data_IF_550283618001
#
_entry.id   IF_550283618001
#
_cell.length_a   1.000
_cell.length_b   1.000
_cell.length_c   1.000
_cell.angle_alpha   90.00
_cell.angle_beta   90.00
_cell.angle_gamma   90.00
#
_symmetry.space_group_name_H-M   'P 1'
#
loop_
_entity.id
_entity.type
_entity.pdbx_description
1 polymer ?
#
# COMPACT_ATOMS: atom_id res chain seq x y z
N UNK A 1 -23.73 -20.93 80.79
CA UNK A 1 -22.43 -19.89 79.94
C UNK A 1 -22.61 -20.75 78.49
N UNK A 2 -23.49 -20.43 77.27
CA UNK A 2 -23.20 -21.35 76.49
C UNK A 2 -22.68 -20.55 75.37
N UNK A 3 -21.14 -20.99 74.77
CA UNK A 3 -20.21 -20.54 73.75
C UNK A 3 -21.08 -20.74 72.23
N UNK A 4 -21.14 -19.47 71.57
CA UNK A 4 -21.72 -19.52 70.17
C UNK A 4 -20.54 -19.55 69.44
N UNK A 5 -20.68 -20.57 68.59
CA UNK A 5 -19.25 -20.86 67.37
C UNK A 5 -20.14 -20.37 66.20
N UNK A 6 -19.35 -19.35 65.81
CA UNK A 6 -19.56 -18.93 64.42
C UNK A 6 -18.88 -19.58 63.21
N UNK A 7 -18.97 -20.29 62.38
CA UNK A 7 -18.83 -20.91 60.87
C UNK A 7 -18.32 -19.34 60.52
N UNK A 8 -16.25 -19.32 59.90
CA UNK A 8 -16.20 -18.63 59.19
C UNK A 8 -16.53 -19.46 57.57
N UNK A 9 -17.35 -18.45 56.49
CA UNK A 9 -17.68 -18.52 55.50
C UNK A 9 -16.60 -17.80 54.44
N UNK A 10 -15.93 -18.51 53.90
CA UNK A 10 -14.73 -18.04 53.17
C UNK A 10 -15.27 -18.17 51.47
N UNK A 11 -15.49 -16.65 51.40
CA UNK A 11 -16.12 -16.31 50.16
C UNK A 11 -14.73 -16.50 49.15
N UNK A 12 -14.30 -17.87 48.29
CA UNK A 12 -13.45 -18.07 47.55
C UNK A 12 -13.57 -17.10 46.30
N UNK A 13 -13.33 -15.86 45.86
CA UNK A 13 -13.52 -14.86 44.67
C UNK A 13 -12.53 -15.61 43.60
N UNK A 14 -13.04 -16.25 42.91
CA UNK A 14 -12.36 -16.59 41.53
C UNK A 14 -12.67 -15.86 40.85
N UNK A 15 -11.87 -14.92 40.37
CA UNK A 15 -11.42 -14.09 38.81
C UNK A 15 -11.30 -14.60 38.33
N UNK A 16 -11.95 -14.81 37.76
CA UNK A 16 -11.96 -15.23 35.67
C UNK A 16 -11.51 -13.97 35.35
N UNK A 17 -10.57 -13.91 34.97
CA UNK A 17 -9.55 -12.68 34.11
C UNK A 17 -10.07 -13.60 32.63
N UNK A 18 -11.21 -13.36 32.23
CA UNK A 18 -11.03 -13.38 30.49
C UNK A 18 -9.97 -12.33 29.92
N UNK A 19 -9.49 -12.90 29.54
CA UNK A 19 -8.32 -12.60 28.65
C UNK A 19 -8.89 -12.33 27.38
N UNK A 20 -9.74 -10.72 27.25
CA UNK A 20 -10.25 -10.41 25.93
C UNK A 20 -8.74 -9.90 24.84
N UNK A 21 -8.45 -10.83 24.37
CA UNK A 21 -8.00 -11.28 23.06
C UNK A 21 -8.31 -9.78 22.31
N UNK A 22 -8.44 -8.51 22.24
CA UNK A 22 -8.23 -6.88 21.60
C UNK A 22 -7.40 -7.59 20.17
N UNK A 23 -8.18 -8.47 19.12
CA UNK A 23 -7.81 -7.89 17.84
C UNK A 23 -7.92 -6.53 17.58
N UNK A 24 -6.65 -5.88 17.91
CA UNK A 24 -6.92 -4.16 17.69
C UNK A 24 -6.61 -4.34 16.16
N UNK A 25 -7.84 -4.04 15.77
CA UNK A 25 -7.56 -3.36 14.09
C UNK A 25 -6.50 -2.34 14.16
N UNK A 26 -5.61 -2.74 12.95
CA UNK A 26 -4.59 -2.27 12.51
C UNK A 26 -5.26 -0.82 12.20
N UNK A 27 -4.84 0.65 12.81
CA UNK A 27 -4.33 1.79 12.74
C UNK A 27 -4.50 1.95 10.96
N UNK A 28 -5.04 2.40 9.50
CA UNK A 28 -4.39 2.64 9.03
C UNK A 28 -3.42 3.88 8.64
N UNK A 29 -3.73 4.59 9.48
CA UNK A 29 -3.08 6.03 9.47
C UNK A 29 -1.39 5.21 9.96
N UNK A 30 -1.64 4.60 11.29
CA UNK A 30 -0.38 3.74 11.43
C UNK A 30 0.26 3.08 11.14
N UNK A 31 -0.29 2.37 10.26
CA UNK A 31 0.80 1.16 9.37
C UNK A 31 1.46 1.98 8.44
N UNK A 32 1.14 3.53 7.82
CA UNK A 32 1.75 3.66 6.92
C UNK A 32 2.53 4.99 7.04
N UNK A 33 2.38 5.27 8.70
CA UNK A 33 3.52 6.51 9.50
C UNK A 33 4.51 5.42 10.34
N UNK A 34 4.53 4.15 10.32
CA UNK A 34 5.91 3.79 10.61
C UNK A 34 6.74 3.19 9.61
N UNK A 35 8.15 4.05 9.96
CA UNK A 35 9.36 3.75 9.36
C UNK A 35 10.12 2.47 9.67
N UNK A 36 9.01 1.02 9.85
CA UNK A 36 10.35 0.25 10.22
C UNK A 36 9.95 -0.61 9.36
N UNK A 37 11.00 -1.65 8.17
CA UNK A 37 10.69 -2.14 7.46
C UNK A 37 10.23 -3.97 8.09
N UNK A 38 9.14 -3.97 7.16
CA UNK A 38 8.44 -5.12 7.13
C UNK A 38 8.81 -6.74 6.63
N UNK A 39 9.67 -7.33 7.54
CA UNK A 39 9.77 -8.54 6.61
C UNK A 39 8.58 -9.42 6.35
N UNK A 40 8.18 -9.56 5.30
CA UNK A 40 6.88 -10.29 4.43
C UNK A 40 7.25 -11.35 3.40
N UNK A 41 6.62 -12.61 3.70
CA UNK A 41 6.69 -13.41 2.72
C UNK A 41 5.03 -13.32 1.90
N UNK A 42 5.33 -13.50 1.09
CA UNK A 42 4.14 -13.76 0.17
C UNK A 42 4.10 -15.29 -0.98
N UNK A 43 2.99 -16.30 -0.02
CA UNK A 43 3.70 -17.58 -0.85
C UNK A 43 1.87 -17.95 -1.80
N UNK A 44 2.84 -17.69 -3.46
CA UNK A 44 1.83 -18.16 -4.43
C UNK A 44 1.79 -19.13 -5.54
N UNK A 45 1.43 -19.70 -6.60
CA UNK A 45 1.70 -20.44 -7.48
C UNK A 45 2.60 -19.67 -8.57
N UNK A 46 4.16 -19.38 -8.33
CA UNK A 46 4.68 -18.73 -9.21
C UNK A 46 5.06 -19.35 -10.50
N UNK A 47 4.67 -20.32 -10.91
CA UNK A 47 4.73 -20.96 -12.76
C UNK A 47 3.74 -20.04 -12.76
N UNK A 48 2.53 -20.08 -12.69
CA UNK A 48 1.23 -19.74 -12.88
C UNK A 48 1.65 -18.29 -13.15
N UNK A 49 1.78 -17.29 -12.32
CA UNK A 49 1.83 -16.18 -11.89
C UNK A 49 3.01 -15.66 -13.24
N UNK A 50 3.99 -16.28 -13.46
CA UNK A 50 4.89 -15.80 -14.71
C UNK A 50 4.81 -16.16 -15.67
N UNK A 51 4.21 -17.00 -16.13
CA UNK A 51 3.55 -17.68 -17.31
C UNK A 51 2.59 -16.57 -17.95
N UNK A 52 1.61 -16.25 -16.64
CA UNK A 52 0.55 -15.32 -17.06
C UNK A 52 0.38 -13.60 -16.64
N UNK A 53 1.94 -13.16 -16.17
CA UNK A 53 2.27 -11.76 -15.67
C UNK A 53 1.85 -10.68 -17.01
N UNK A 54 1.54 -10.92 -18.13
CA UNK A 54 1.23 -10.06 -19.08
C UNK A 54 0.01 -9.99 -19.04
N UNK A 55 -0.99 -10.62 -18.17
CA UNK A 55 -2.85 -10.39 -18.62
C UNK A 55 -3.07 -9.44 -17.58
N UNK A 56 -3.21 -8.63 -17.56
CA UNK A 56 -3.54 -7.49 -16.75
C UNK A 56 -5.16 -8.42 -16.06
N UNK A 57 -5.30 -7.95 -15.08
CA UNK A 57 -6.55 -8.50 -14.12
C UNK A 57 -6.74 -9.81 -13.66
N UNK A 58 -5.73 -10.53 -14.33
CA UNK A 58 -5.18 -12.25 -13.57
C UNK A 58 -5.78 -12.01 -12.38
N UNK A 59 -6.08 -12.87 -12.20
CA UNK A 59 -6.13 -13.01 -10.24
C UNK A 59 -5.30 -14.88 -10.07
N UNK A 60 -4.48 -14.10 -8.58
CA UNK A 60 -3.40 -15.50 -7.77
C UNK A 60 -4.02 -15.27 -6.77
N UNK A 61 -4.25 -16.64 -5.95
CA UNK A 61 -4.43 -16.85 -4.77
C UNK A 61 -3.13 -16.91 -4.11
N UNK A 62 -3.11 -16.32 -3.03
CA UNK A 62 -1.47 -16.00 -2.39
C UNK A 62 -1.79 -15.70 -0.73
N UNK A 63 -0.73 -16.36 0.06
CA UNK A 63 -0.84 -16.09 1.14
C UNK A 63 0.49 -14.73 1.65
N UNK A 64 0.27 -14.13 2.45
CA UNK A 64 0.88 -13.13 3.32
C UNK A 64 0.90 -13.36 4.48
N UNK A 65 2.45 -13.45 4.53
CA UNK A 65 2.73 -13.43 6.08
C UNK A 65 3.70 -12.64 6.38
N UNK A 66 3.55 -11.95 7.76
CA UNK A 66 4.34 -10.99 8.24
C UNK A 66 4.46 -10.40 9.71
N UNK A 67 5.47 -10.36 10.28
CA UNK A 67 5.17 -9.83 12.02
C UNK A 67 5.45 -8.03 11.79
N UNK A 68 4.41 -7.50 12.34
CA UNK A 68 4.18 -5.88 12.07
C UNK A 68 4.62 -6.06 13.47
N UNK A 69 5.22 -4.37 13.79
CA UNK A 69 5.65 -3.91 14.58
C UNK A 69 4.71 -4.23 15.87
N UNK A 70 4.85 -4.51 17.01
CA UNK A 70 4.16 -5.05 18.58
C UNK A 70 4.33 -6.08 18.37
N UNK A 71 5.37 -7.05 17.80
CA UNK A 71 4.85 -8.44 17.45
C UNK A 71 3.69 -9.32 17.00
N UNK A 72 2.62 -8.59 16.07
CA UNK A 72 1.40 -8.75 15.36
C UNK A 72 1.87 -9.80 13.91
N UNK A 73 1.52 -10.72 14.53
CA UNK A 73 1.54 -11.66 13.30
C UNK A 73 0.92 -11.60 12.59
N UNK A 74 1.16 -11.40 11.22
CA UNK A 74 -0.22 -11.95 9.92
C UNK A 74 0.04 -12.66 9.28
N UNK A 75 -0.55 -13.84 8.99
CA UNK A 75 -0.84 -14.91 8.24
C UNK A 75 -2.11 -14.97 7.45
N UNK A 76 -2.47 -14.25 6.55
CA UNK A 76 -3.54 -14.12 5.39
C UNK A 76 -3.84 -14.46 4.09
N UNK A 77 -4.75 -15.31 3.85
CA UNK A 77 -5.15 -15.44 2.54
C UNK A 77 -5.09 -14.31 1.54
N UNK A 78 -4.35 -13.91 0.53
CA UNK A 78 -4.84 -12.64 -0.63
C UNK A 78 -5.17 -13.28 -1.42
N UNK A 79 -5.47 -12.21 -2.52
CA UNK A 79 -5.57 -11.93 -3.66
C UNK A 79 -4.29 -11.19 -4.35
N UNK A 80 -3.93 -11.56 -5.08
CA UNK A 80 -2.79 -11.09 -5.76
C UNK A 80 -3.50 -10.89 -7.44
N UNK A 81 -3.36 -9.35 -8.05
CA UNK A 81 -3.98 -9.14 -9.16
C UNK A 81 -2.76 -8.39 -10.13
N UNK A 82 -2.65 -8.77 -11.13
CA UNK A 82 -1.42 -8.42 -12.39
C UNK A 82 -2.10 -6.98 -13.03
N UNK A 83 -1.45 -6.12 -12.56
CA UNK A 83 -2.11 -4.79 -13.01
C UNK A 83 -0.92 -4.19 -13.95
N UNK A 84 -1.04 -2.49 -14.07
CA UNK A 84 -0.49 -1.62 -15.35
C UNK A 84 -0.63 -1.87 -15.95
N UNK A 85 0.48 -1.14 -17.29
CA UNK A 85 0.53 -1.73 -18.83
C UNK A 85 2.04 -1.40 -19.08
N UNK A 86 3.31 -0.82 -19.28
CA UNK A 86 4.01 -1.20 -19.80
C UNK A 86 5.15 -2.02 -18.57
N UNK A 87 4.99 -1.93 -17.48
CA UNK A 87 6.11 -2.74 -16.82
C UNK A 87 6.09 -4.17 -16.70
N UNK A 88 4.18 -4.67 -17.06
CA UNK A 88 4.15 -6.02 -16.97
C UNK A 88 4.64 -7.00 -18.33
N UNK A 89 5.27 -5.99 -19.27
CA UNK A 89 6.19 -7.15 -20.44
C UNK A 89 7.35 -6.97 -20.04
N UNK A 90 7.88 -6.11 -19.64
CA UNK A 90 8.95 -5.66 -19.26
C UNK A 90 9.64 -5.50 -18.24
N UNK A 91 9.30 -5.94 -16.98
CA UNK A 91 9.64 -6.22 -15.83
C UNK A 91 9.80 -7.71 -15.19
N UNK A 92 10.79 -7.97 -14.54
CA UNK A 92 10.87 -9.82 -13.99
C UNK A 92 9.86 -9.93 -13.59
N UNK A 93 9.34 -9.39 -12.28
CA UNK A 93 7.84 -9.69 -11.61
C UNK A 93 7.24 -8.46 -12.05
N UNK A 94 5.71 -8.87 -12.15
CA UNK A 94 4.77 -7.62 -12.61
C UNK A 94 4.58 -6.85 -11.66
N UNK A 95 3.69 -5.77 -11.63
CA UNK A 95 3.14 -4.79 -11.02
C UNK A 95 1.78 -5.42 -10.34
N UNK A 96 1.66 -5.63 -8.99
CA UNK A 96 0.87 -6.40 -8.41
C UNK A 96 -0.05 -5.57 -7.79
N UNK A 97 -1.42 -5.92 -7.35
CA UNK A 97 -2.09 -5.84 -6.05
C UNK A 97 -2.40 -6.48 -5.13
N UNK A 98 -2.78 -6.19 -3.95
CA UNK A 98 -2.56 -7.28 -2.77
C UNK A 98 -3.83 -6.76 -2.20
N UNK A 99 -4.86 -7.85 -2.26
CA UNK A 99 -5.97 -7.44 -1.68
C UNK A 99 -6.49 -8.65 -0.40
N UNK A 100 -6.20 -7.60 0.42
CA UNK A 100 -6.73 -8.31 2.03
C UNK A 100 -8.16 -8.56 2.63
N UNK A 101 -8.86 -9.57 1.25
CA UNK A 101 -10.56 -9.05 1.73
C UNK A 101 -11.36 -10.66 1.59
N UNK A 102 -10.14 -11.52 2.16
CA UNK A 102 -10.79 -13.22 2.51
C UNK A 102 -11.12 -13.32 3.69
N UNK A 103 -10.24 -13.16 4.79
CA UNK A 103 -10.23 -13.01 6.25
C UNK A 103 -10.71 -12.12 7.05
N UNK A 104 -12.24 -12.40 7.50
CA UNK A 104 -12.70 -11.22 8.33
C UNK A 104 -11.89 -10.66 9.44
N UNK A 105 -11.30 -11.77 10.24
CA UNK A 105 -11.20 -10.74 11.42
C UNK A 105 -8.87 -10.48 10.95
N UNK A 106 -9.07 -10.43 9.54
CA UNK A 106 -7.13 -9.86 9.22
C UNK A 106 -7.19 -8.86 9.85
N UNK A 107 -6.56 -8.31 10.80
CA UNK A 107 -5.92 -6.96 11.05
C UNK A 107 -5.62 -6.14 9.58
N UNK A 108 -4.67 -6.62 8.40
CA UNK A 108 -4.93 -5.81 7.59
C UNK A 108 -6.15 -5.75 6.09
N UNK A 109 -6.90 -6.27 7.02
CA UNK A 109 -8.08 -6.05 6.02
C UNK A 109 -8.47 -4.30 5.74
N UNK A 110 -8.30 -3.76 6.75
CA UNK A 110 -9.37 -1.98 6.96
C UNK A 110 -8.19 -1.38 6.45
N UNK A 111 -6.78 -1.86 5.34
CA UNK A 111 -6.02 -1.33 4.84
C UNK A 111 -6.74 -1.42 3.25
N UNK A 112 -7.70 -2.23 3.29
CA UNK A 112 -8.10 -2.61 1.53
C UNK A 112 -7.09 -3.24 0.87
N UNK A 113 -7.28 -2.33 -0.52
CA UNK A 113 -6.60 -3.06 -1.55
C UNK A 113 -5.64 -2.06 -1.83
N UNK A 114 -3.60 -3.19 -1.75
CA UNK A 114 -3.02 -2.07 -1.60
C UNK A 114 -2.05 -2.77 -3.17
N UNK A 115 -1.30 -1.71 -3.78
CA UNK A 115 -0.55 -1.82 -4.36
C UNK A 115 0.89 -2.24 -4.27
N UNK A 116 1.55 -3.06 -4.89
CA UNK A 116 3.14 -4.03 -4.65
C UNK A 116 3.85 -2.96 -5.66
N UNK A 117 4.75 -2.43 -5.29
CA UNK A 117 5.35 -1.63 -5.79
C UNK A 117 6.99 -2.68 -5.98
N UNK A 118 7.53 -3.52 -6.50
CA UNK A 118 8.40 -4.17 -6.42
C UNK A 118 9.79 -3.51 -7.59
N UNK A 119 10.87 -4.32 -7.13
CA UNK A 119 12.24 -3.67 -8.47
C UNK A 119 11.78 -4.23 -10.15
N UNK A 120 12.18 -3.90 -10.69
CA UNK A 120 11.90 -3.90 -12.06
C UNK A 120 12.72 -5.22 -12.55
N UNK A 121 14.32 -5.27 -12.68
CA UNK A 121 14.77 -5.96 -12.76
C UNK A 121 15.53 -6.76 -11.39
N UNK A 122 15.99 -8.02 -10.96
CA UNK A 122 16.65 -8.18 -9.81
C UNK A 122 18.36 -7.82 -10.25
N UNK A 123 19.17 -6.30 -9.69
CA UNK A 123 19.95 -5.73 -9.56
C UNK A 123 19.84 -5.02 -9.11
N UNK A 124 20.90 -4.55 -8.09
CA UNK A 124 21.36 -3.74 -7.29
C UNK A 124 20.75 -1.79 -7.69
N UNK A 125 21.24 -1.82 -9.38
CA UNK A 125 20.56 -0.62 -9.92
C UNK A 125 19.32 -0.58 -9.43
N UNK A 126 18.31 -1.45 -9.82
CA UNK A 126 16.65 -1.36 -10.19
C UNK A 126 16.27 -1.40 -8.52
N UNK A 127 17.03 -1.90 -7.43
CA UNK A 127 16.87 -1.50 -5.93
C UNK A 127 17.07 -0.16 -6.01
N UNK A 128 17.88 0.40 -6.17
CA UNK A 128 18.05 1.66 -6.00
C UNK A 128 17.22 3.02 -6.75
N UNK A 129 16.77 2.26 -7.84
CA UNK A 129 15.41 2.81 -8.47
C UNK A 129 14.45 2.74 -7.64
N UNK A 130 14.10 1.36 -6.80
CA UNK A 130 12.88 1.74 -5.84
C UNK A 130 12.72 1.88 -4.69
N UNK A 131 14.28 2.55 -4.00
CA UNK A 131 14.25 3.02 -2.77
C UNK A 131 14.30 4.66 -3.07
N UNK A 132 14.61 5.15 -4.45
CA UNK A 132 14.63 6.52 -4.86
C UNK A 132 13.32 7.01 -5.32
N UNK A 133 12.05 6.20 -5.77
CA UNK A 133 10.41 6.71 -5.50
C UNK A 133 9.98 6.39 -4.68
N UNK A 134 10.09 5.29 -3.57
CA UNK A 134 10.01 5.14 -2.34
C UNK A 134 10.40 6.23 -1.53
N UNK A 135 11.94 7.36 -1.70
CA UNK A 135 11.96 8.59 -1.18
C UNK A 135 11.08 9.40 -1.55
N UNK A 136 10.96 9.98 -3.00
CA UNK A 136 9.44 10.50 -3.76
C UNK A 136 8.67 10.39 -2.73
N UNK A 137 7.72 9.24 -2.62
CA UNK A 137 6.57 9.13 -1.68
C UNK A 137 6.55 10.18 -0.65
N UNK A 138 7.78 9.78 0.57
CA UNK A 138 7.40 10.29 1.91
C UNK A 138 8.21 11.65 1.58
N UNK A 139 8.77 12.30 1.05
CA UNK A 139 9.47 13.28 0.71
C UNK A 139 7.83 14.13 0.58
N UNK A 140 7.17 14.09 -0.59
CA UNK A 140 5.71 14.27 -0.65
C UNK A 140 4.94 14.13 0.25
N UNK A 141 4.90 13.14 1.08
CA UNK A 141 4.34 13.00 2.43
C UNK A 141 4.74 14.33 3.23
N UNK A 142 5.74 15.00 3.66
CA UNK A 142 5.86 16.24 4.27
C UNK A 142 5.32 17.02 3.62
N UNK A 143 5.02 17.00 2.84
CA UNK A 143 4.36 18.89 2.14
C UNK A 143 2.96 18.79 1.89
N UNK A 144 2.39 17.43 1.73
CA UNK A 144 0.93 17.33 1.49
C UNK A 144 -0.36 16.23 2.38
N UNK A 145 -1.09 15.92 2.86
CA UNK A 145 -1.70 14.77 3.17
C UNK A 145 -2.68 14.69 1.88
N UNK A 146 -2.36 15.32 0.79
CA UNK A 146 -2.98 14.94 -0.28
C UNK A 146 -1.76 13.70 -1.46
N UNK A 147 -1.85 12.70 -0.45
CA UNK A 147 -0.45 12.36 -1.40
C UNK A 147 -0.71 10.69 -0.87
N UNK A 148 -0.28 9.76 -1.30
CA UNK A 148 -0.31 8.14 -1.36
C UNK A 148 0.73 7.92 -0.19
N UNK A 149 0.25 7.13 0.66
CA UNK A 149 1.46 7.35 1.99
C UNK A 149 2.06 5.28 1.35
N UNK A 150 2.94 5.32 2.09
CA UNK A 150 3.93 4.09 1.47
C UNK A 150 4.80 3.22 2.47
N UNK A 151 5.02 1.61 2.31
CA UNK A 151 5.80 1.20 3.61
C UNK A 151 6.41 0.18 2.87
N UNK A 152 7.98 0.22 3.20
CA UNK A 152 8.99 -0.51 3.02
C UNK A 152 9.15 -2.14 3.20
N UNK A 153 8.94 -3.11 2.31
CA UNK A 153 8.88 -4.01 2.48
C UNK A 153 10.51 -4.46 2.79
N UNK A 154 10.67 -5.73 3.32
CA UNK A 154 12.00 -7.18 2.96
C UNK A 154 11.18 -8.09 2.19
N UNK A 155 10.67 -8.23 1.36
CA UNK A 155 9.84 -9.10 1.06
C UNK A 155 10.53 -10.36 0.17
N UNK A 156 9.74 -11.57 0.33
CA UNK A 156 10.36 -12.73 -0.05
C UNK A 156 8.95 -13.34 -0.84
N UNK A 157 8.98 -13.62 -2.08
CA UNK A 157 8.06 -14.37 -2.80
C UNK A 157 8.83 -15.95 -2.94
N UNK A 158 7.61 -16.29 -2.48
CA UNK A 158 7.54 -18.40 -2.57
C UNK A 158 6.89 -18.62 -3.33
N UNK A 159 7.35 -19.75 -4.34
CA UNK A 159 6.47 -20.72 -4.66
C UNK A 159 5.38 -21.92 -4.12
N UNK A 160 3.89 -21.53 -3.88
CA UNK A 160 3.15 -22.51 -3.49
C UNK A 160 3.71 -24.08 -3.58
N UNK A 161 4.20 -24.86 -4.86
CA UNK A 161 4.65 -25.87 -5.38
C UNK A 161 5.75 -26.25 -4.98
N UNK A 162 6.81 -24.85 -5.09
CA UNK A 162 8.32 -25.73 -4.47
C UNK A 162 8.96 -25.82 -6.03
N UNK A 163 8.21 -25.80 -6.95
CA UNK A 163 8.92 -25.83 -8.37
C UNK A 163 9.99 -24.83 -8.43
N UNK A 164 10.01 -23.42 -8.09
CA UNK A 164 10.42 -22.17 -8.05
C UNK A 164 11.55 -22.02 -7.04
N UNK A 165 12.80 -21.24 -7.22
CA UNK A 165 13.33 -20.40 -6.15
C UNK A 165 12.79 -19.50 -5.73
N UNK A 166 12.82 -19.06 -4.19
CA UNK A 166 12.00 -17.49 -4.26
C UNK A 166 12.50 -16.58 -4.33
N UNK A 167 12.11 -15.65 -4.41
CA UNK A 167 12.78 -14.37 -4.60
C UNK A 167 12.86 -13.10 -3.43
N UNK A 168 14.07 -13.09 -3.14
CA UNK A 168 14.00 -12.07 -2.31
C UNK A 168 14.08 -10.61 -2.59
N UNK A 169 13.80 -9.51 -2.44
CA UNK A 169 13.76 -8.65 -3.09
C UNK A 169 13.04 -6.95 -1.90
N UNK A 170 13.69 -5.80 -1.76
CA UNK A 170 12.58 -4.81 -1.92
C UNK A 170 11.42 -4.43 -2.32
N UNK A 171 10.58 -3.82 -1.60
CA UNK A 171 9.06 -3.85 -2.25
C UNK A 171 8.74 -2.98 -0.93
N UNK A 172 7.63 -2.16 -1.90
CA UNK A 172 7.14 -1.32 -0.75
C UNK A 172 5.34 -1.48 -1.20
N UNK A 173 4.90 -1.04 -0.21
CA UNK A 173 3.09 -1.37 -0.33
C UNK A 173 2.85 -0.15 -0.36
N UNK A 174 1.63 0.88 -1.04
CA UNK A 174 1.40 1.54 -1.50
C UNK A 174 0.01 1.62 -1.04
N UNK A 175 -0.49 3.13 -0.59
CA UNK A 175 -2.12 3.03 -0.06
C UNK A 175 -3.27 3.29 -1.07
N UNK A 176 -4.56 2.48 -1.15
CA UNK A 176 -5.53 3.02 -2.21
C UNK A 176 -6.11 4.18 -2.17
N UNK A 177 -6.51 5.24 -3.59
CA UNK A 177 -6.79 6.48 -3.04
C UNK A 177 -8.00 6.37 -2.18
N UNK A 178 -8.78 5.30 -1.81
CA UNK A 178 -9.99 5.45 -1.36
C UNK A 178 -9.05 5.76 0.36
N UNK A 179 -8.46 5.30 0.61
CA UNK A 179 -7.37 5.54 1.92
C UNK A 179 -6.76 6.83 1.65
N UNK A 180 -6.70 7.57 0.67
CA UNK A 180 -5.97 9.05 0.92
C UNK A 180 -7.13 9.46 1.02
N UNK A 181 -8.03 9.74 0.21
CA UNK A 181 -9.70 10.01 -0.40
C UNK A 181 -10.46 10.38 1.51
N UNK A 182 -10.82 9.00 2.59
CA UNK A 182 -10.92 9.00 3.82
C UNK A 182 -10.31 9.33 4.52
N UNK A 183 -9.32 10.08 4.98
CA UNK A 183 -8.38 10.87 5.92
C UNK A 183 -8.13 11.97 5.65
N UNK A 184 -8.36 12.20 4.52
CA UNK A 184 -8.72 13.81 3.58
C UNK A 184 -10.38 14.50 3.86
N UNK A 185 -11.45 13.72 4.68
CA UNK A 185 -12.83 13.97 4.70
C UNK A 185 -13.24 14.07 3.13
N UNK A 186 -12.51 13.06 1.79
CA UNK A 186 -12.70 13.18 0.53
C UNK A 186 -13.30 12.16 0.22
N UNK A 187 -13.96 11.95 -0.98
CA UNK A 187 -14.22 10.75 -1.93
C UNK A 187 -13.30 10.65 -3.05
N UNK A 188 -12.94 9.05 -3.89
CA UNK A 188 -12.13 9.17 -4.86
C UNK A 188 -13.07 9.77 -6.25
N UNK A 189 -12.80 10.58 -6.56
CA UNK A 189 -13.28 11.03 -7.95
C UNK A 189 -13.20 10.17 -9.08
N UNK A 190 -14.34 9.41 -9.79
CA UNK A 190 -13.87 8.09 -10.89
C UNK A 190 -14.39 8.78 -12.06
N UNK A 191 -14.80 9.44 -12.30
CA UNK A 191 -15.01 10.05 -13.52
C UNK A 191 -13.84 10.84 -14.40
N UNK A 192 -13.15 10.74 -15.76
CA UNK A 192 -12.71 11.33 -16.96
C UNK A 192 -11.63 12.20 -16.60
N UNK A 193 -11.59 12.82 -17.70
CA UNK A 193 -10.08 13.64 -17.78
C UNK A 193 -11.05 14.92 -17.21
N UNK A 194 -10.11 15.36 -16.43
CA UNK A 194 -10.36 17.13 -16.56
C UNK A 194 -9.43 18.07 -16.81
N UNK A 195 -9.76 19.47 -16.85
CA UNK A 195 -9.08 20.65 -17.15
C UNK A 195 -7.80 20.82 -16.11
N UNK A 196 -6.94 21.07 -16.33
CA UNK A 196 -5.97 21.68 -15.32
C UNK A 196 -6.39 22.73 -14.26
N UNK A 197 -7.63 23.67 -14.77
CA UNK A 197 -8.14 24.85 -14.24
C UNK A 197 -9.53 24.76 -13.67
N UNK A 198 -9.69 23.46 -13.27
CA UNK A 198 -10.88 23.15 -12.68
C UNK A 198 -10.77 22.20 -12.09
N UNK A 199 -9.45 22.59 -11.14
CA UNK A 199 -9.06 21.60 -10.25
C UNK A 199 -8.70 22.91 -8.76
N UNK A 200 -8.34 22.21 -7.41
CA UNK A 200 -7.78 23.05 -6.44
C UNK A 200 -6.76 23.62 -6.90
N UNK A 201 -6.52 25.33 -7.23
CA UNK A 201 -5.66 25.71 -7.39
C UNK A 201 -4.22 25.41 -6.44
N UNK A 202 -4.71 25.50 -5.24
CA UNK A 202 -3.51 25.27 -4.43
C UNK A 202 -2.56 24.32 -4.42
N UNK A 203 -3.07 22.92 -4.15
CA UNK A 203 -3.06 21.94 -4.79
C UNK A 203 -2.66 21.46 -6.06
N UNK A 204 -2.83 21.92 -6.98
CA UNK A 204 -2.54 22.05 -8.41
C UNK A 204 -1.16 22.42 -8.72
N UNK A 205 -1.09 23.71 -7.63
CA UNK A 205 0.80 24.29 -7.64
C UNK A 205 1.35 23.82 -7.11
N UNK A 206 0.99 22.79 -5.70
CA UNK A 206 2.14 21.70 -5.41
C UNK A 206 2.69 20.82 -5.82
N UNK A 207 1.38 20.18 -6.49
CA UNK A 207 2.33 18.66 -7.51
C UNK A 207 2.91 19.65 -8.67
N UNK A 208 2.41 20.42 -9.35
CA UNK A 208 3.25 21.12 -10.32
C UNK A 208 4.92 21.58 -10.31
N UNK A 209 4.95 22.10 -9.11
CA UNK A 209 6.41 22.22 -8.33
C UNK A 209 7.09 21.13 -8.07
N UNK A 210 6.48 20.14 -7.37
CA UNK A 210 6.88 18.90 -6.86
C UNK A 210 7.11 18.10 -8.21
N UNK A 211 6.18 17.77 -9.03
CA UNK A 211 7.00 17.65 -10.35
C UNK A 211 8.14 17.53 -11.33
N UNK A 212 8.12 19.15 -10.89
CA UNK A 212 9.45 19.84 -11.55
C UNK A 212 10.60 19.61 -10.84
N UNK A 213 10.21 19.68 -9.61
CA UNK A 213 11.53 18.98 -8.67
C UNK A 213 12.19 18.02 -8.83
N UNK A 214 11.47 16.88 -9.33
CA UNK A 214 11.77 15.40 -9.30
C UNK A 214 12.54 15.02 -10.72
N UNK A 215 12.08 16.26 -11.51
CA UNK A 215 12.03 16.27 -13.15
C UNK A 215 11.03 15.08 -13.94
N UNK A 216 9.76 14.95 -13.18
CA UNK A 216 9.20 14.25 -13.75
C UNK A 216 8.18 14.83 -14.81
N UNK A 217 8.08 13.90 -15.86
CA UNK A 217 7.55 15.10 -17.53
C UNK A 217 5.57 13.88 -17.61
N UNK A 218 6.29 12.50 -17.20
CA UNK A 218 5.34 11.11 -17.24
C UNK A 218 3.99 11.51 -16.39
N UNK A 219 3.30 12.81 -16.74
CA UNK A 219 1.83 13.00 -15.50
C UNK A 219 1.34 14.17 -16.23
N UNK A 220 0.11 13.87 -15.84
CA UNK A 220 -0.78 14.57 -16.05
C UNK A 220 -2.55 14.92 -15.79
N UNK A 221 -2.75 15.68 -15.63
CA UNK A 221 -4.93 16.24 -14.94
C UNK A 221 -5.77 15.70 -16.19
N UNK A 222 -5.10 16.02 -17.34
CA UNK A 222 -6.57 16.47 -19.08
C UNK A 222 -5.86 14.86 -19.35
N UNK A 223 -4.95 14.07 -18.83
CA UNK A 223 -5.02 13.19 -19.67
C UNK A 223 -5.33 11.93 -18.46
N UNK A 224 -5.71 12.25 -17.53
CA UNK A 224 -5.45 10.94 -16.26
C UNK A 224 -4.50 10.28 -15.99
N UNK A 225 -3.43 10.91 -16.42
CA UNK A 225 -1.86 10.05 -16.19
C UNK A 225 -1.45 10.46 -15.20
N UNK A 226 -0.66 9.19 -14.24
CA UNK A 226 0.13 9.25 -13.29
C UNK A 226 -1.06 10.39 -12.14
N UNK A 227 -1.82 10.39 -12.06
CA UNK A 227 -2.95 11.14 -11.14
C UNK A 227 -4.01 10.75 -11.01
N UNK A 228 -4.49 10.97 -9.65
CA UNK A 228 -5.49 10.92 -8.92
C UNK A 228 -6.50 11.95 -8.82
N UNK A 229 -7.80 12.15 -8.65
CA UNK A 229 -8.65 12.92 -7.94
C UNK A 229 -9.64 12.71 -7.00
N UNK A 230 -9.54 13.62 -5.63
CA UNK A 230 -10.29 13.51 -4.72
C UNK A 230 -11.44 14.53 -5.23
N UNK A 231 -12.93 14.56 -4.20
CA UNK A 231 -13.59 15.30 -4.04
C UNK A 231 -13.87 15.90 -2.59
N UNK A 232 -13.93 16.81 -2.24
CA UNK A 232 -14.76 17.10 -0.42
C UNK A 232 -16.12 16.60 -0.22
N UNK A 233 -16.25 15.69 0.75
CA UNK A 233 -17.54 15.30 1.21
C UNK A 233 -18.43 16.62 1.53
N UNK A 234 -17.20 17.31 2.71
CA UNK A 234 -18.12 18.74 3.22
C UNK A 234 -18.52 20.06 2.30
N UNK A 235 -17.62 19.91 1.28
CA UNK A 235 -18.28 20.88 0.51
C UNK A 235 -18.07 20.53 -0.90
N UNK A 236 -19.50 20.53 -1.61
CA UNK A 236 -19.61 20.47 -3.30
C UNK A 236 -18.99 21.27 -3.90
N UNK A 237 -18.78 22.80 -3.82
CA UNK A 237 -17.90 23.55 -4.71
C UNK A 237 -16.98 23.74 -4.34
N UNK A 238 -16.18 22.86 -3.97
CA UNK A 238 -14.97 22.56 -3.07
C UNK A 238 -13.91 22.12 -4.60
N UNK A 239 -13.24 22.81 -5.55
CA UNK A 239 -13.13 22.22 -6.55
C UNK A 239 -12.14 20.70 -5.94
N UNK A 240 -11.70 19.66 -7.20
CA UNK A 240 -10.91 18.42 -6.68
C UNK A 240 -9.79 18.63 -6.72
N UNK A 241 -9.29 17.78 -5.94
CA UNK A 241 -7.69 17.67 -5.33
C UNK A 241 -6.82 16.65 -5.99
N UNK A 242 -6.31 17.38 -6.80
CA UNK A 242 -4.60 16.24 -7.22
C UNK A 242 -3.71 15.86 -6.30
N UNK A 243 -4.30 14.26 -6.75
CA UNK A 243 -2.81 13.45 -6.54
C UNK A 243 -2.13 12.67 -7.25
N UNK A 244 -0.64 13.20 -6.61
CA UNK A 244 -0.14 12.15 -8.10
C UNK A 244 0.80 11.22 -7.38
N UNK A 245 1.38 10.08 -8.39
CA UNK A 245 1.68 8.95 -8.13
C UNK A 245 2.29 8.08 -9.32
N UNK A 246 3.38 6.97 -9.10
CA UNK A 246 3.93 6.68 -10.17
C UNK A 246 4.81 7.67 -11.13
N UNK A 247 5.86 7.79 -10.02
CA UNK A 247 7.21 8.64 -9.98
C UNK A 247 8.27 7.84 -10.65
N UNK A 248 8.38 6.41 -10.97
CA UNK A 248 9.20 5.88 -11.66
C UNK A 248 10.06 6.20 -12.54
N UNK A 249 9.23 7.19 -13.92
CA UNK A 249 9.81 7.88 -15.30
C UNK A 249 10.83 9.09 -14.33
N UNK A 250 10.60 9.45 -13.44
CA UNK A 250 11.24 11.22 -12.84
C UNK A 250 12.58 11.01 -12.98
N UNK A 251 13.23 12.03 -13.46
CA UNK A 251 14.43 12.38 -13.40
C UNK A 251 15.65 12.40 -12.24
N UNK A 252 14.56 12.42 -11.00
CA UNK A 252 15.34 11.78 -9.62
C UNK A 252 15.54 10.50 -9.80
N UNK A 253 14.28 9.40 -10.20
CA UNK A 253 14.72 7.68 -10.00
C UNK A 253 15.58 7.64 -11.54
N UNK A 254 15.53 7.87 -12.55
CA UNK A 254 16.59 8.30 -13.34
C UNK A 254 16.40 6.91 -14.21
N UNK A 255 15.54 5.86 -14.44
CA UNK A 255 15.53 4.55 -14.46
C UNK A 255 16.08 4.10 -15.91
N UNK A 256 16.55 3.26 -16.06
CA UNK A 256 17.04 2.74 -17.61
C UNK A 256 15.78 2.70 -19.09
N UNK A 257 15.12 2.72 -18.48
CA UNK A 257 13.54 3.06 -19.14
C UNK A 257 13.00 3.95 -19.29
N UNK A 258 12.96 5.13 -18.47
CA UNK A 258 12.35 6.25 -18.45
C UNK A 258 13.36 7.46 -18.77
N UNK A 259 13.21 7.33 -20.35
CA UNK A 259 13.67 7.97 -21.69
C UNK A 259 12.66 8.75 -22.46
N UNK A 260 12.41 10.89 -22.56
CA UNK A 260 11.38 11.31 -22.22
C UNK A 260 10.87 11.04 -23.67
N UNK A 261 10.11 11.30 -23.96
CA UNK A 261 9.79 11.32 -25.63
C UNK A 261 10.38 12.52 -26.27
N UNK A 262 10.67 12.69 -27.78
CA UNK A 262 11.35 13.72 -27.94
C UNK A 262 10.47 14.28 -28.79
#
# INVERSE_FOLDING_TARGET
MKAISYPLLIISFLLCHAAYSQTSSIDKVKFFEDTSIINATITTDMVKLFRQKERAGDEFPANFSATLPGNIVVNDPILLTVRGHYRRGYCYLPPLKVAFKYKKTSVMKPLGDLKLVSQCKTSETNEQYLFKEFLIYKIYNMITDMSFRVRLLDLELADSAGKKKSISEHAFLMEDIKNVAKRNDCKSWKTGKMDPRDVDRKQMTIVAIFEYMIGNTDWGVSVNHNTKLIVSKKDSMQLPYVVPYDFDFSGFVNTDYSVPDD
#
